data_IF_727496954224
#
_entry.id   IF_727496954224
#
_cell.length_a   1.000
_cell.length_b   1.000
_cell.length_c   1.000
_cell.angle_alpha   90.00
_cell.angle_beta   90.00
_cell.angle_gamma   90.00
#
_symmetry.space_group_name_H-M   'P 1'
#
loop_
_entity.id
_entity.type
_entity.pdbx_description
1 polymer ?
#
# COMPACT_ATOMS: atom_id res chain seq x y z
N UNK A 1 -2.48 14.06 -6.86
CA UNK A 1 -2.32 13.74 -6.02
C UNK A 1 -3.44 13.42 -4.80
N UNK A 2 -3.53 12.81 -4.19
CA UNK A 2 -4.97 12.79 -2.84
C UNK A 2 -6.31 12.27 -3.79
N UNK A 3 -6.26 11.96 -4.81
CA UNK A 3 -7.47 11.50 -5.54
C UNK A 3 -7.69 9.82 -5.63
N UNK A 4 -8.85 9.44 -5.31
CA UNK A 4 -9.59 8.32 -5.49
C UNK A 4 -9.50 7.97 -6.50
N UNK A 5 -8.75 7.02 -6.73
CA UNK A 5 -8.73 6.26 -8.51
C UNK A 5 -9.00 4.93 -8.34
N UNK A 6 -10.17 5.03 -9.67
CA UNK A 6 -10.44 3.09 -10.15
C UNK A 6 -9.61 2.97 -11.49
N UNK A 7 -8.72 2.03 -10.91
CA UNK A 7 -8.10 1.51 -12.30
C UNK A 7 -8.31 -0.03 -12.21
N UNK A 8 -7.56 -0.65 -13.39
CA UNK A 8 -7.82 -1.96 -13.20
C UNK A 8 -6.82 -3.01 -12.98
N UNK A 9 -6.86 -3.85 -12.29
CA UNK A 9 -5.78 -4.56 -11.30
C UNK A 9 -4.23 -4.94 -11.88
N UNK A 10 -3.35 -4.75 -11.39
CA UNK A 10 -2.28 -5.08 -12.05
C UNK A 10 -1.68 -6.34 -11.91
N UNK A 11 -1.91 -7.06 -11.03
CA UNK A 11 -1.91 -8.39 -10.72
C UNK A 11 -2.88 -9.48 -11.65
N UNK A 12 -3.80 -8.80 -12.38
CA UNK A 12 -4.46 -9.67 -12.95
C UNK A 12 -3.76 -9.60 -14.84
N UNK A 13 -2.74 -9.74 -14.95
CA UNK A 13 -2.09 -9.73 -16.13
C UNK A 13 -2.72 -10.70 -17.02
N UNK A 14 -2.83 -11.74 -16.87
CA UNK A 14 -3.30 -12.94 -17.84
C UNK A 14 -4.47 -12.92 -17.98
N UNK A 15 -5.13 -11.83 -17.59
CA UNK A 15 -6.96 -11.76 -18.01
C UNK A 15 -6.33 -10.32 -19.07
N UNK A 16 -7.67 -10.61 -20.20
CA UNK A 16 -7.77 -9.10 -20.84
C UNK A 16 -7.86 -8.43 -20.26
N UNK A 17 -7.43 -7.00 -20.40
CA UNK A 17 -7.41 -5.83 -19.62
C UNK A 17 -8.92 -5.60 -19.47
N UNK A 18 -10.02 -5.52 -20.07
CA UNK A 18 -11.28 -5.61 -19.76
C UNK A 18 -12.36 -6.33 -18.74
N UNK A 19 -11.45 -6.97 -18.51
CA UNK A 19 -11.73 -8.23 -17.72
C UNK A 19 -11.27 -8.43 -16.42
N UNK A 20 -10.25 -7.29 -16.07
CA UNK A 20 -9.76 -7.37 -14.59
C UNK A 20 -10.43 -6.84 -13.75
N UNK A 21 -10.22 -6.96 -12.83
CA UNK A 21 -11.02 -6.10 -11.51
C UNK A 21 -10.75 -5.41 -11.31
N UNK A 22 -11.81 -4.03 -10.86
CA UNK A 22 -11.59 -2.80 -10.91
C UNK A 22 -11.05 -2.43 -9.16
N UNK A 23 -10.30 -2.19 -9.05
CA UNK A 23 -9.54 -1.58 -7.77
C UNK A 23 -9.92 0.08 -7.51
N UNK A 24 -10.12 0.42 -6.28
CA UNK A 24 -10.03 1.79 -5.79
C UNK A 24 -8.95 1.70 -4.81
N UNK A 25 -8.17 2.58 -5.22
CA UNK A 25 -7.25 3.10 -4.54
C UNK A 25 -6.84 4.73 -4.33
N UNK A 26 -6.45 5.57 -3.33
CA UNK A 26 -5.59 6.66 -3.24
C UNK A 26 -4.71 6.45 -4.23
N UNK A 27 -4.33 7.74 -4.78
CA UNK A 27 -2.51 8.12 -5.48
C UNK A 27 -2.17 8.93 -4.50
N UNK A 28 -1.00 8.22 -3.86
CA UNK A 28 -0.45 9.00 -2.92
C UNK A 28 0.97 9.41 -3.80
N UNK A 29 1.44 8.82 -4.83
CA UNK A 29 2.88 8.87 -5.06
C UNK A 29 2.35 9.18 -6.93
N UNK A 30 2.73 10.59 -7.70
CA UNK A 30 2.76 10.90 -8.83
C UNK A 30 4.03 10.51 -9.76
N UNK A 31 4.07 10.25 -10.72
CA UNK A 31 5.52 10.04 -11.82
C UNK A 31 6.22 10.95 -11.16
N UNK A 32 7.37 10.29 -10.75
CA UNK A 32 8.67 11.22 -10.33
C UNK A 32 8.76 11.62 -8.67
N UNK A 33 7.69 11.53 -8.21
CA UNK A 33 7.80 11.27 -6.56
C UNK A 33 8.48 10.68 -6.17
N UNK A 34 9.09 10.91 -4.92
CA UNK A 34 9.69 9.88 -3.92
C UNK A 34 8.64 9.56 -2.58
N UNK A 35 8.60 8.42 -2.42
CA UNK A 35 7.75 7.94 -1.04
C UNK A 35 8.32 7.17 0.02
N UNK A 36 8.40 7.80 1.13
CA UNK A 36 8.37 6.97 2.19
C UNK A 36 7.66 6.99 3.00
N UNK A 37 7.64 5.91 3.73
CA UNK A 37 6.65 5.65 5.26
C UNK A 37 7.16 5.34 6.31
N UNK A 38 7.00 6.13 7.36
CA UNK A 38 7.36 6.09 8.79
C UNK A 38 6.83 6.18 9.68
N UNK A 39 6.98 4.84 9.96
CA UNK A 39 5.93 4.57 11.56
C UNK A 39 4.63 4.61 10.78
N UNK A 40 4.45 4.04 9.67
CA UNK A 40 2.94 4.46 8.83
C UNK A 40 2.29 5.49 8.38
N UNK A 41 3.51 6.84 8.61
CA UNK A 41 3.36 8.36 8.40
C UNK A 41 3.83 8.35 7.07
N UNK A 42 3.10 8.29 5.81
CA UNK A 42 3.14 9.22 4.30
C UNK A 42 4.26 10.71 4.46
N UNK A 43 4.97 10.43 3.72
CA UNK A 43 6.16 11.29 3.35
C UNK A 43 6.60 11.21 1.91
N UNK A 44 6.27 12.16 1.12
CA UNK A 44 6.19 12.55 -0.54
C UNK A 44 7.24 13.86 -0.61
N UNK A 45 8.06 13.10 -1.35
CA UNK A 45 9.19 14.54 -1.67
C UNK A 45 9.66 15.06 -0.20
N UNK A 46 9.84 14.18 0.90
CA UNK A 46 10.19 14.77 2.29
C UNK A 46 9.34 15.61 2.80
N UNK A 47 7.90 15.80 2.55
CA UNK A 47 6.48 16.69 3.09
C UNK A 47 6.07 15.45 3.65
N UNK A 48 5.34 15.47 4.77
CA UNK A 48 4.87 14.43 5.70
C UNK A 48 3.24 14.94 4.77
N UNK A 49 2.40 13.70 4.85
CA UNK A 49 0.76 14.12 4.18
C UNK A 49 -0.19 13.09 4.61
N UNK A 50 -1.12 13.57 4.77
CA UNK A 50 -2.51 12.84 5.60
C UNK A 50 -3.46 13.47 4.64
N UNK A 51 -4.53 11.91 4.49
CA UNK A 51 -5.68 12.45 4.02
C UNK A 51 -6.66 12.02 4.86
N UNK A 52 -7.79 12.64 4.80
CA UNK A 52 -9.21 12.66 5.86
C UNK A 52 -9.64 10.80 5.50
N UNK A 53 -10.37 9.99 6.46
CA UNK A 53 -10.24 9.01 6.77
C UNK A 53 -9.13 8.28 6.35
N UNK A 54 -8.17 8.35 6.32
CA UNK A 54 -7.06 7.55 7.12
C UNK A 54 -7.08 7.14 8.21
N UNK A 55 -6.85 5.46 8.35
CA UNK A 55 -6.94 4.64 9.71
C UNK A 55 -5.72 3.80 9.66
N UNK A 56 -5.71 3.53 10.90
CA UNK A 56 -4.57 2.22 11.07
C UNK A 56 -5.04 0.97 12.11
N UNK A 57 -4.65 0.18 11.55
CA UNK A 57 -4.74 -0.94 13.62
C UNK A 57 -4.61 -0.43 14.59
N UNK A 58 -5.23 -0.32 15.20
CA UNK A 58 -5.32 -0.35 17.00
C UNK A 58 -5.58 -1.60 17.43
N UNK A 59 -4.90 -1.73 18.82
CA UNK A 59 -5.59 -3.13 19.72
C UNK A 59 -6.03 -1.99 20.73
N UNK A 60 -7.21 -2.43 20.99
CA UNK A 60 -8.09 -1.69 22.11
C UNK A 60 -8.59 -3.44 23.12
N UNK A 61 -7.75 -2.52 24.18
CA UNK A 61 -7.93 -3.40 25.25
C UNK A 61 -9.15 -3.13 26.49
N UNK A 62 -10.38 -3.83 26.62
CA UNK A 62 -11.16 -3.71 27.46
C UNK A 62 -10.87 -3.65 28.98
N UNK A 63 -12.08 -3.45 29.93
CA UNK A 63 -11.63 -4.07 31.00
C UNK A 63 -12.26 -5.03 30.84
N UNK A 64 -12.17 -6.13 32.35
CA UNK A 64 -13.02 -7.82 32.19
C UNK A 64 -14.55 -7.53 32.40
N UNK A 65 -15.46 -7.98 31.52
CA UNK A 65 -16.77 -8.15 32.11
C UNK A 65 -17.61 -7.08 31.05
N UNK A 66 -16.64 -6.56 30.22
CA UNK A 66 -17.09 -5.39 29.07
C UNK A 66 -17.53 -6.09 27.41
N UNK A 67 -18.79 -5.87 27.14
CA UNK A 67 -19.06 -6.70 25.98
C UNK A 67 -18.20 -4.94 24.80
N UNK A 68 -17.88 -6.31 24.28
CA UNK A 68 -17.20 -5.77 22.81
C UNK A 68 -18.49 -5.06 22.13
N UNK A 69 -19.11 -6.07 22.12
CA UNK A 69 -20.19 -5.70 20.70
C UNK A 69 -21.10 -4.25 20.52
N UNK A 70 -20.64 -4.05 22.36
CA UNK A 70 -21.89 -2.34 22.59
C UNK A 70 -20.76 -1.71 21.84
N UNK A 71 -19.54 -1.46 21.80
CA UNK A 71 -18.60 -0.68 21.39
C UNK A 71 -18.62 -0.44 20.05
N UNK A 72 -18.76 -1.95 19.20
CA UNK A 72 -18.39 -1.91 17.79
C UNK A 72 -19.42 -1.19 17.26
N UNK A 73 -21.20 -1.79 18.04
CA UNK A 73 -22.37 -1.11 17.71
C UNK A 73 -22.03 0.37 17.55
N UNK A 74 -21.74 1.10 18.41
CA UNK A 74 -21.66 2.65 18.67
C UNK A 74 -20.77 2.39 17.70
N UNK A 75 -19.69 2.30 17.45
CA UNK A 75 -18.62 2.52 16.06
C UNK A 75 -19.21 2.31 14.57
N UNK A 76 -20.30 1.58 14.41
CA UNK A 76 -20.97 1.15 13.10
C UNK A 76 -20.22 0.02 12.81
N UNK A 77 -19.24 -0.82 13.29
CA UNK A 77 -18.14 -1.95 13.02
C UNK A 77 -19.07 -3.07 13.05
N UNK A 78 -18.38 -4.08 12.43
CA UNK A 78 -19.45 -5.52 12.24
C UNK A 78 -19.12 -5.88 13.48
N UNK A 79 -19.42 -6.92 14.19
CA UNK A 79 -19.24 -8.07 14.82
C UNK A 79 -18.10 -9.25 14.92
N UNK A 80 -17.88 -9.34 13.50
CA UNK A 80 -16.97 -10.17 13.34
C UNK A 80 -15.45 -9.73 13.86
N UNK A 81 -15.44 -8.42 14.01
CA UNK A 81 -13.62 -8.15 14.38
C UNK A 81 -13.82 -8.28 15.84
N UNK A 82 -14.80 -8.71 17.06
CA UNK A 82 -14.38 -9.32 17.83
C UNK A 82 -13.99 -10.98 18.39
N UNK A 83 -12.64 -11.10 18.52
CA UNK A 83 -12.17 -12.84 18.72
C UNK A 83 -12.93 -13.36 20.16
N UNK A 84 -13.29 -14.29 19.87
CA UNK A 84 -14.22 -15.08 21.08
C UNK A 84 -13.31 -15.26 22.29
N UNK A 85 -13.81 -14.66 23.58
CA UNK A 85 -13.23 -15.19 24.46
C UNK A 85 -12.59 -14.04 25.17
N UNK A 86 -11.62 -13.32 24.22
CA UNK A 86 -10.81 -12.07 24.19
C UNK A 86 -11.51 -10.56 25.15
N UNK A 87 -10.52 -10.08 25.85
CA UNK A 87 -10.88 -8.77 26.19
C UNK A 87 -10.09 -7.72 25.08
N UNK A 88 -9.36 -8.17 24.34
CA UNK A 88 -9.10 -7.13 23.39
C UNK A 88 -9.82 -7.00 21.85
N UNK A 89 -10.16 -6.13 21.38
CA UNK A 89 -10.23 -6.04 19.87
C UNK A 89 -9.21 -5.29 19.16
N UNK A 90 -9.08 -5.45 17.56
CA UNK A 90 -8.54 -5.07 16.72
C UNK A 90 -9.15 -4.28 16.31
N UNK A 91 -9.27 -2.63 15.73
CA UNK A 91 -10.08 -2.12 15.37
C UNK A 91 -9.15 -0.57 14.52
N UNK A 92 -9.80 -0.52 13.07
CA UNK A 92 -9.38 0.61 11.95
C UNK A 92 -10.16 2.30 12.82
N UNK A 93 -8.86 2.45 12.89
CA UNK A 93 -8.67 3.74 13.91
C UNK A 93 -8.04 4.86 13.16
N UNK A 94 -8.70 6.44 12.87
CA UNK A 94 -7.43 7.01 12.99
C UNK A 94 -7.56 7.88 14.61
N UNK A 95 -6.43 9.08 14.36
CA UNK A 95 -5.84 9.31 16.10
C UNK A 95 -7.42 9.67 16.79
N UNK A 96 -8.12 10.58 16.32
CA UNK A 96 -9.30 11.18 16.47
C UNK A 96 -9.84 10.18 17.53
N UNK A 97 -10.66 8.74 16.84
CA UNK A 97 -11.39 8.01 17.21
C UNK A 97 -10.58 7.07 18.57
N UNK A 98 -9.32 7.15 18.32
CA UNK A 98 -8.56 6.29 19.25
C UNK A 98 -7.92 7.21 20.22
N UNK A 99 -8.49 8.45 20.32
CA UNK A 99 -7.99 9.25 21.77
C UNK A 99 -9.52 9.30 22.10
N UNK A 100 -10.91 9.48 21.70
CA UNK A 100 -11.84 9.11 22.41
C UNK A 100 -12.37 8.20 23.07
N UNK A 101 -11.89 6.70 22.43
CA UNK A 101 -11.91 5.58 22.76
C UNK A 101 -11.06 4.96 23.83
N UNK A 102 -10.14 5.73 23.68
CA UNK A 102 -9.27 5.69 25.29
C UNK A 102 -9.67 6.55 26.33
N UNK A 103 -10.12 7.06 26.50
CA UNK A 103 -10.88 8.00 27.41
C UNK A 103 -12.27 7.29 28.28
N UNK A 104 -12.72 6.39 27.48
CA UNK A 104 -14.01 5.58 27.77
C UNK A 104 -13.74 4.65 29.13
N UNK A 105 -14.56 4.66 30.31
CA UNK A 105 -14.73 4.09 31.42
C UNK A 105 -14.16 2.68 31.25
N UNK A 106 -14.94 2.15 30.23
CA UNK A 106 -14.87 0.25 30.19
C UNK A 106 -13.46 -0.08 29.43
N UNK A 107 -12.69 1.00 28.88
CA UNK A 107 -11.11 0.64 28.09
C UNK A 107 -10.01 0.87 29.12
N UNK A 108 -9.46 -0.07 29.14
CA UNK A 108 -8.15 -0.01 30.04
C UNK A 108 -6.77 0.77 29.25
N UNK A 109 -6.80 0.15 27.94
CA UNK A 109 -6.04 1.33 27.03
C UNK A 109 -6.52 1.06 25.55
N UNK A 110 -5.62 1.75 24.67
CA UNK A 110 -5.44 1.61 23.09
C UNK A 110 -3.96 2.00 22.62
N UNK A 111 -3.36 0.87 22.00
CA UNK A 111 -1.87 1.06 21.07
C UNK A 111 -2.39 0.95 19.75
N UNK A 112 -1.85 1.65 18.92
CA UNK A 112 -1.66 1.97 17.84
C UNK A 112 -0.44 0.39 17.33
N UNK A 113 -1.22 -0.71 16.51
CA UNK A 113 -0.24 -1.42 16.29
C UNK A 113 0.59 -0.87 15.14
N UNK A 114 1.79 -1.36 15.00
CA UNK A 114 3.25 -1.74 14.12
C UNK A 114 3.90 -2.52 13.62
N UNK A 115 4.22 -2.66 12.61
CA UNK A 115 4.27 -4.13 11.78
C UNK A 115 6.07 -4.06 12.12
N UNK A 116 6.05 -5.30 12.99
CA UNK A 116 7.49 -5.29 13.88
C UNK A 116 9.01 -5.19 12.37
N UNK A 117 9.88 -4.97 12.92
CA UNK A 117 10.83 -4.81 11.80
C UNK A 117 11.25 -6.14 11.31
N UNK A 118 11.45 -6.39 9.76
CA UNK A 118 12.00 -7.64 9.32
C UNK A 118 11.28 -8.05 7.79
N UNK A 119 12.17 -8.39 7.04
CA UNK A 119 11.61 -8.18 5.35
C UNK A 119 10.62 -9.16 5.82
N UNK A 120 9.27 -8.82 5.89
CA UNK A 120 7.83 -9.29 5.15
C UNK A 120 8.28 -9.94 3.68
N UNK A 121 8.07 -11.40 3.30
CA UNK A 121 8.42 -11.98 2.28
C UNK A 121 6.98 -11.46 0.99
N UNK A 122 6.21 -10.76 1.46
CA UNK A 122 5.37 -10.22 0.82
C UNK A 122 5.01 -9.10 0.43
N UNK A 123 6.03 -7.80 1.22
CA UNK A 123 6.44 -6.20 0.99
C UNK A 123 7.06 -6.11 -0.81
N UNK A 124 6.68 -5.75 -1.06
CA UNK A 124 6.78 -5.33 -2.90
C UNK A 124 8.39 -4.29 -2.26
N UNK A 125 9.78 -4.49 -3.16
CA UNK A 125 10.19 -5.62 -4.21
C UNK A 125 9.91 -6.77 -3.97
N UNK A 126 9.70 -7.69 -2.77
CA UNK A 126 10.28 -8.64 -2.48
C UNK A 126 11.39 -9.63 -2.65
N UNK A 127 12.49 -8.61 -1.86
CA UNK A 127 13.98 -8.89 -2.66
C UNK A 127 14.70 -8.49 -0.90
N UNK A 128 15.47 -9.50 -0.61
CA UNK A 128 16.24 -9.31 0.70
C UNK A 128 17.10 -8.36 0.22
N UNK A 129 17.41 -7.70 -0.30
CA UNK A 129 18.07 -6.05 -0.64
C UNK A 129 17.17 -5.15 -0.08
N UNK A 130 16.08 -5.61 0.37
CA UNK A 130 14.89 -3.75 1.09
C UNK A 130 14.66 -4.54 2.36
N UNK A 131 14.52 -3.72 3.48
CA UNK A 131 14.28 -3.92 4.29
C UNK A 131 12.98 -3.75 4.81
N UNK A 132 12.37 -2.99 4.23
CA UNK A 132 11.03 -2.48 4.35
C UNK A 132 9.45 -3.38 4.56
N UNK A 133 8.56 -2.77 5.51
CA UNK A 133 7.78 -3.29 5.92
C UNK A 133 6.56 -2.87 5.47
N UNK A 134 5.33 -2.64 5.93
CA UNK A 134 3.91 -2.21 5.33
C UNK A 134 4.09 -0.58 6.22
N UNK A 135 4.74 -0.24 7.41
CA UNK A 135 4.52 1.33 8.12
C UNK A 135 6.21 1.53 7.88
N UNK A 136 6.80 1.06 7.86
CA UNK A 136 8.52 1.71 7.26
C UNK A 136 8.83 1.29 6.03
N UNK A 137 8.79 2.10 5.17
CA UNK A 137 8.67 1.86 3.53
C UNK A 137 9.43 2.63 2.61
N UNK A 138 10.38 2.27 1.97
CA UNK A 138 11.16 3.02 0.89
C UNK A 138 12.54 3.86 1.74
N UNK A 139 13.32 4.71 1.21
CA UNK A 139 12.87 5.60 -0.16
C UNK A 139 12.77 4.68 -1.08
N UNK A 140 11.19 5.14 -2.08
CA UNK A 140 10.66 4.86 -3.25
C UNK A 140 10.55 5.89 -4.26
N UNK A 141 11.32 5.61 -5.26
CA UNK A 141 10.89 6.44 -6.62
C UNK A 141 10.20 5.67 -7.42
N UNK A 142 9.20 6.69 -7.85
CA UNK A 142 7.52 6.67 -8.37
C UNK A 142 8.15 6.85 -10.30
N UNK A 143 8.88 5.83 -10.69
CA UNK A 143 9.13 6.25 -12.58
C UNK A 143 7.85 6.78 -12.81
N UNK A 144 9.20 8.00 -13.80
CA UNK A 144 7.83 8.93 -14.83
C UNK A 144 8.57 8.22 -16.20
N UNK A 145 8.15 8.98 -17.39
CA UNK A 145 8.30 8.42 -18.71
C UNK A 145 9.49 9.30 -19.26
N UNK A 146 10.40 8.91 -19.28
CA UNK A 146 11.98 9.52 -19.48
C UNK A 146 12.84 9.44 -18.69
N UNK A 147 12.36 8.48 -17.31
CA UNK A 147 13.23 8.36 -16.30
C UNK A 147 14.24 7.39 -16.77
N UNK A 148 15.42 7.45 -16.40
CA UNK A 148 17.01 6.40 -16.30
C UNK A 148 17.03 6.14 -15.08
N UNK A 149 16.43 4.39 -14.96
CA UNK A 149 16.89 3.58 -14.12
C UNK A 149 18.02 2.77 -14.11
N UNK A 150 18.56 2.54 -13.41
CA UNK A 150 19.83 2.09 -12.88
C UNK A 150 19.35 0.25 -12.62
N UNK A 151 20.22 -0.74 -13.75
CA UNK A 151 19.50 -2.17 -14.37
C UNK A 151 20.94 -3.07 -13.35
N UNK A 152 20.33 -3.95 -12.26
CA UNK A 152 21.78 -4.52 -11.35
C UNK A 152 20.73 -5.60 -10.65
N UNK A 153 21.20 -6.48 -10.25
CA UNK A 153 20.41 -7.39 -8.95
C UNK A 153 20.31 -6.81 -7.92
N UNK A 154 20.29 -5.74 -7.41
CA UNK A 154 19.72 -4.76 -6.44
C UNK A 154 18.59 -3.99 -6.72
N UNK A 155 18.69 -3.44 -7.70
CA UNK A 155 17.37 -2.78 -8.42
C UNK A 155 16.22 -3.10 -9.47
N UNK A 156 16.87 -4.19 -10.06
CA UNK A 156 16.11 -4.86 -10.94
C UNK A 156 14.43 -5.20 -10.23
N UNK A 157 14.62 -6.14 -8.65
CA UNK A 157 13.20 -6.09 -8.01
C UNK A 157 12.05 -5.09 -8.32
N UNK A 158 12.21 -4.09 -8.21
CA UNK A 158 11.92 -2.80 -8.62
C UNK A 158 11.24 -2.56 -9.83
N UNK A 159 11.78 -2.76 -10.76
CA UNK A 159 11.69 -2.69 -12.33
C UNK A 159 10.92 -3.94 -13.34
N UNK A 160 11.40 -5.25 -12.57
CA UNK A 160 11.31 -6.24 -13.58
C UNK A 160 9.77 -6.51 -14.00
N UNK A 161 8.59 -5.92 -13.16
CA UNK A 161 7.67 -6.60 -13.64
C UNK A 161 7.08 -5.07 -14.91
N UNK A 162 7.56 -4.13 -14.18
CA UNK A 162 7.81 -2.43 -15.61
C UNK A 162 8.08 -3.03 -16.96
N UNK A 163 9.60 -3.32 -16.96
CA UNK A 163 9.90 -3.73 -17.89
C UNK A 163 9.09 -5.12 -18.57
N UNK A 164 8.99 -6.28 -17.62
CA UNK A 164 8.59 -7.35 -18.39
C UNK A 164 7.13 -7.30 -18.90
N UNK A 165 5.99 -6.84 -18.29
CA UNK A 165 4.78 -6.93 -17.88
C UNK A 165 3.99 -5.69 -18.45
N UNK A 166 4.54 -4.60 -18.38
CA UNK A 166 3.87 -3.06 -18.55
C UNK A 166 4.39 -2.43 -19.83
N UNK A 167 5.73 -3.00 -20.03
CA UNK A 167 6.55 -2.27 -21.46
C UNK A 167 6.68 -3.46 -22.34
N UNK A 168 6.48 -4.24 -21.74
CA UNK A 168 6.45 -5.90 -23.07
C UNK A 168 7.91 -6.09 -23.80
N UNK A 169 9.17 -5.77 -22.61
CA UNK A 169 10.61 -6.24 -22.97
C UNK A 169 10.92 -7.57 -22.72
N UNK A 170 11.53 -8.01 -23.29
CA UNK A 170 12.09 -9.82 -22.58
C UNK A 170 13.37 -9.20 -21.83
N UNK A 171 12.81 -9.95 -20.43
CA UNK A 171 13.98 -9.87 -19.55
C UNK A 171 14.79 -10.99 -19.11
N UNK A 172 15.82 -10.78 -19.72
CA UNK A 172 16.24 -12.14 -18.97
C UNK A 172 17.34 -12.10 -18.12
N UNK A 173 17.86 -14.01 -17.09
CA UNK A 173 19.24 -13.67 -16.86
C UNK A 173 20.12 -14.72 -17.57
N UNK A 174 21.33 -14.22 -17.67
CA UNK A 174 22.51 -15.22 -18.25
C UNK A 174 23.99 -15.03 -17.41
N UNK A 175 23.58 -15.92 -16.28
CA UNK A 175 24.82 -15.67 -15.32
C UNK A 175 24.20 -14.37 -14.44
N UNK A 176 25.43 -13.26 -14.34
CA UNK A 176 25.42 -12.75 -13.56
C UNK A 176 25.00 -11.57 -14.12
N UNK A 177 24.86 -11.91 -15.23
CA UNK A 177 24.02 -10.43 -16.40
C UNK A 177 22.64 -10.48 -16.87
N UNK A 178 22.14 -9.02 -16.61
CA UNK A 178 20.46 -8.90 -17.08
C UNK A 178 21.04 -8.47 -18.60
N UNK A 179 19.76 -9.23 -19.50
CA UNK A 179 19.72 -9.17 -20.72
C UNK A 179 18.09 -8.16 -20.87
N UNK A 180 18.29 -7.03 -21.19
CA UNK A 180 16.78 -6.63 -22.06
C UNK A 180 16.95 -6.90 -23.98
N UNK A 181 15.81 -7.13 -24.04
CA UNK A 181 15.71 -7.70 -25.82
C UNK A 181 16.84 -7.98 -26.69
N UNK A 182 17.76 -8.75 -25.02
CA UNK A 182 19.02 -9.70 -25.81
C UNK A 182 20.36 -8.89 -25.52
N UNK A 183 19.86 -7.44 -24.88
CA UNK A 183 21.37 -6.48 -24.69
C UNK A 183 21.24 -6.56 -23.40
N UNK A 184 22.81 -5.99 -23.15
CA UNK A 184 23.53 -6.27 -21.67
C UNK A 184 23.00 -4.83 -21.45
N UNK A 185 22.44 -4.38 -20.54
CA UNK A 185 21.79 -2.97 -20.04
C UNK A 185 22.51 -2.32 -18.63
N UNK A 186 22.95 -1.72 -18.33
CA UNK A 186 23.02 -1.24 -16.78
C UNK A 186 21.86 -0.10 -16.90
N UNK A 187 21.30 -0.06 -17.79
CA UNK A 187 20.53 1.61 -17.88
C UNK A 187 19.28 1.14 -18.70
N UNK A 188 17.89 1.74 -18.08
CA UNK A 188 17.02 1.48 -18.90
C UNK A 188 15.97 3.24 -18.89
N UNK A 189 15.63 3.12 -19.61
CA UNK A 189 14.54 4.39 -20.16
C UNK A 189 13.04 4.11 -19.93
N UNK A 190 12.54 4.34 -18.66
CA UNK A 190 10.82 4.36 -18.71
C UNK A 190 10.59 4.69 -19.34
N UNK A 191 9.51 4.01 -20.27
CA UNK A 191 8.33 4.32 -21.62
C UNK A 191 7.37 5.48 -21.29
N UNK A 192 6.87 4.75 -19.81
CA UNK A 192 5.50 5.25 -19.09
C UNK A 192 5.29 5.94 -18.04
N UNK A 193 4.64 6.57 -17.44
CA UNK A 193 4.09 6.87 -16.18
C UNK A 193 3.84 5.99 -15.02
N UNK A 194 3.98 5.94 -14.06
CA UNK A 194 3.61 4.85 -13.05
C UNK A 194 3.55 5.66 -11.79
N UNK A 195 2.35 4.83 -11.08
CA UNK A 195 1.07 5.78 -9.96
C UNK A 195 1.88 5.11 -8.49
N UNK A 196 1.49 5.48 -7.35
CA UNK A 196 2.02 4.57 -6.15
C UNK A 196 0.65 4.72 -5.66
N UNK A 197 -0.35 3.81 -5.18
CA UNK A 197 -1.99 4.18 -4.36
C UNK A 197 -1.40 3.50 -2.67
N UNK A 198 -2.09 4.39 -2.26
CA UNK A 198 -2.37 3.54 -0.77
C UNK A 198 -4.34 3.19 -0.69
N UNK A 199 -4.24 2.58 -0.01
CA UNK A 199 -5.47 2.18 0.53
C UNK A 199 -5.72 3.02 2.23
N UNK A 200 -6.99 3.66 2.36
CA UNK A 200 -7.30 4.79 3.64
C UNK A 200 -7.08 3.52 4.88
N UNK A 201 -7.33 2.53 4.83
CA UNK A 201 -7.49 1.55 5.86
C UNK A 201 -6.38 1.06 5.80
N UNK A 202 -4.87 1.54 6.12
CA UNK A 202 -3.10 1.43 6.19
C UNK A 202 -3.29 -0.04 6.34
N UNK A 203 -3.99 -0.50 7.38
CA UNK A 203 -3.36 -2.05 7.97
C UNK A 203 -4.39 -3.27 7.26
N UNK A 204 -5.31 -2.67 6.61
CA UNK A 204 -6.51 -3.81 6.17
C UNK A 204 -6.11 -3.52 4.50
N UNK A 205 -5.73 -3.09 3.56
CA UNK A 205 -5.40 -2.60 2.55
C UNK A 205 -4.10 -3.60 1.78
N UNK A 206 -4.65 -3.97 0.71
CA UNK A 206 -3.52 -4.53 -0.37
C UNK A 206 -3.75 -3.73 -1.42
N UNK A 207 -2.59 -2.94 -1.78
CA UNK A 207 -1.88 -1.72 -2.29
C UNK A 207 -0.32 -1.85 -2.92
N UNK A 208 -0.20 -0.70 -3.06
CA UNK A 208 1.14 -0.61 -3.90
C UNK A 208 2.52 -0.86 -3.34
N UNK A 209 2.24 -1.20 -1.36
CA UNK A 209 3.16 -1.68 -1.02
C UNK A 209 3.37 -3.13 -1.48
N UNK A 210 2.20 -3.52 -1.14
CA UNK A 210 2.27 -5.29 -1.57
C UNK A 210 2.66 -5.86 -3.43
N UNK A 211 2.74 -4.39 -3.98
CA UNK A 211 2.74 -5.47 -5.65
C UNK A 211 3.11 -4.26 -6.45
N UNK A 212 3.41 -3.32 -5.92
CA UNK A 212 4.13 -1.97 -6.50
C UNK A 212 3.61 -1.39 -7.04
N UNK A 213 3.73 -0.91 -8.56
CA UNK A 213 3.34 0.51 -9.85
C UNK A 213 2.03 0.24 -9.88
N UNK A 214 1.09 1.43 -10.52
CA UNK A 214 0.29 1.12 -10.99
C UNK A 214 0.62 1.93 -12.40
N UNK A 215 0.38 1.63 -13.79
CA UNK A 215 0.91 1.83 -15.12
C UNK A 215 -0.50 2.88 -14.92
N UNK A 216 -0.31 3.93 -15.77
CA UNK A 216 -1.17 5.25 -16.61
C UNK A 216 -2.27 4.78 -17.02
N UNK A 217 -1.65 3.69 -18.30
CA UNK A 217 -2.85 2.73 -18.89
C UNK A 217 -4.05 2.01 -18.36
N UNK A 218 -3.59 1.84 -16.89
CA UNK A 218 -4.29 1.10 -15.70
C UNK A 218 -5.48 2.11 -15.36
N UNK A 219 -5.54 2.99 -15.27
CA UNK A 219 -6.41 4.39 -14.45
C UNK A 219 -7.50 4.20 -15.36
N UNK A 220 -8.48 3.89 -15.09
CA UNK A 220 -10.08 4.11 -15.22
C UNK A 220 -10.59 5.42 -15.12
N UNK A 221 -10.84 6.25 -14.19
CA UNK A 221 -11.36 6.99 -13.76
C UNK A 221 -10.96 7.02 -11.95
N UNK A 222 -11.81 8.72 -11.75
CA UNK A 222 -11.61 9.20 -10.19
C UNK A 222 -12.80 9.33 -9.65
N UNK A 223 -13.09 8.41 -8.77
CA UNK A 223 -14.32 8.61 -7.54
C UNK A 223 -14.34 9.95 -7.30
N UNK A 224 -15.46 10.62 -7.77
CA UNK A 224 -16.10 11.80 -7.36
C UNK A 224 -16.89 12.23 -6.27
N UNK A 225 -17.70 10.97 -5.88
CA UNK A 225 -18.76 10.89 -4.76
C UNK A 225 -18.71 9.41 -4.37
N UNK A 226 -19.22 9.37 -2.99
CA UNK A 226 -20.32 8.17 -2.61
C UNK A 226 -21.34 8.20 -2.40
N UNK A 227 -22.18 7.52 -3.31
CA UNK A 227 -24.08 7.32 -3.40
C UNK A 227 -24.28 6.20 -1.87
N UNK A 228 -23.58 5.37 -1.53
CA UNK A 228 -23.96 4.77 -0.36
C UNK A 228 -22.30 4.55 0.44
N UNK A 229 -22.47 4.62 2.10
CA UNK A 229 -21.32 3.98 2.83
C UNK A 229 -22.20 3.21 4.14
N UNK A 230 -21.27 2.39 4.02
CA UNK A 230 -21.96 0.82 5.01
C UNK A 230 -20.54 1.47 5.84
#
# INVERSE_FOLDING_TARGET
>A
RGDIAVFRDPLQDRKAFERRQLLVKRIVGLPGDEIILKDGVLFVNGERLSYPGETHSYLVRLKQGTDPKALLTELGLPPSFVPPGRNFIELPLNQEMADAIDKRADVVNVARMSTATGAPRHIFPFSPYFHWNSDDYGPLHVPAEGDTVRIDPTTIPLYDRIISRYEGRELEASGNTLLIDGLSLQRYVIAANYYFVLGDSRHYSADSRFWGFVPADHLVGRASFVLVSQ
#
